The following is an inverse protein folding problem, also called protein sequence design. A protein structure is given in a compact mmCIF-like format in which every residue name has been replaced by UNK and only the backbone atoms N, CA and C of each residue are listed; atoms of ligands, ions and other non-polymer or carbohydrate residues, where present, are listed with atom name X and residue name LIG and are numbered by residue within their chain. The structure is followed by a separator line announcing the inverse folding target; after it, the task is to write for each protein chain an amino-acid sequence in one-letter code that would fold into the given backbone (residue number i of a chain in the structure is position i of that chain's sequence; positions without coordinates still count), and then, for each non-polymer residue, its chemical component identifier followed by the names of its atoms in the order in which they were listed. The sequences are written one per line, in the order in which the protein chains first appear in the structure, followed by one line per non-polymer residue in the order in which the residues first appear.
data_IF_608843921612
#
_entry.id   IF_608843921612
#
_cell.length_a   1.000
_cell.length_b   1.000
_cell.length_c   1.000
_cell.angle_alpha   90.00
_cell.angle_beta   90.00
_cell.angle_gamma   90.00
#
_symmetry.space_group_name_H-M   'P 1'
#
loop_
_entity.id
_entity.type
_entity.pdbx_description
1 polymer ?
#
# COMPACT_ATOMS: atom_id res chain seq x y z
N UNK A 1 -16.42 -10.88 -13.44
CA UNK A 1 -15.18 -10.48 -12.01
C UNK A 1 -13.83 -10.31 -12.33
N UNK A 2 -13.76 -9.04 -12.68
CA UNK A 2 -12.97 -8.11 -13.53
C UNK A 2 -12.36 -7.37 -12.15
N UNK A 3 -10.55 -7.39 -12.50
CA UNK A 3 -9.91 -6.41 -11.31
C UNK A 3 -9.91 -4.92 -12.11
N UNK A 4 -9.30 -3.71 -11.32
CA UNK A 4 -9.00 -2.67 -11.59
C UNK A 4 -7.78 -2.38 -11.61
N UNK A 5 -6.75 -1.95 -12.37
CA UNK A 5 -5.44 -1.71 -11.89
C UNK A 5 -4.86 0.47 -11.26
N UNK A 6 -4.45 0.35 -10.58
CA UNK A 6 -4.01 1.57 -9.95
C UNK A 6 -2.79 1.68 -9.91
N UNK A 7 -2.19 2.75 -9.35
CA UNK A 7 -0.85 3.10 -9.15
C UNK A 7 -0.63 4.22 -7.74
N UNK A 8 -0.01 3.45 -6.84
CA UNK A 8 0.71 4.68 -6.08
C UNK A 8 1.52 5.76 -6.76
N UNK A 9 1.34 6.87 -6.60
CA UNK A 9 2.31 8.40 -6.93
C UNK A 9 3.61 7.98 -6.68
N UNK A 10 4.15 7.51 -5.65
CA UNK A 10 5.13 7.54 -4.70
C UNK A 10 6.80 7.07 -5.96
N UNK A 11 6.34 6.58 -7.04
CA UNK A 11 7.44 6.62 -7.75
C UNK A 11 8.08 7.82 -8.60
N UNK A 12 7.07 9.40 -8.20
CA UNK A 12 7.18 10.40 -8.90
C UNK A 12 7.57 10.97 -7.69
N UNK A 13 6.90 11.03 -6.60
CA UNK A 13 6.83 11.73 -5.29
C UNK A 13 6.58 11.04 -3.88
N UNK A 14 8.18 10.69 -3.80
CA UNK A 14 8.14 9.88 -2.68
C UNK A 14 8.12 10.71 -1.47
N UNK A 15 7.09 9.91 -0.40
CA UNK A 15 6.60 11.65 0.83
C UNK A 15 7.78 11.20 1.85
N UNK A 16 8.66 10.00 1.71
CA UNK A 16 9.66 9.51 2.86
C UNK A 16 11.10 9.96 2.92
N UNK A 17 11.07 10.37 1.04
CA UNK A 17 12.64 10.95 0.14
C UNK A 17 12.16 12.36 -0.70
N UNK A 18 11.37 12.85 0.15
CA UNK A 18 11.23 14.28 -0.78
C UNK A 18 12.07 15.01 -2.15
N UNK A 19 13.50 15.13 -1.38
CA UNK A 19 14.45 15.45 -2.31
C UNK A 19 14.72 14.76 -3.14
N UNK A 20 14.85 13.22 -3.54
CA UNK A 20 15.24 12.20 -4.06
C UNK A 20 14.08 12.87 -5.52
N UNK A 21 12.54 13.47 -5.41
CA UNK A 21 11.78 13.63 -6.45
C UNK A 21 11.46 15.26 -6.32
N UNK A 22 11.55 16.04 -5.91
CA UNK A 22 11.75 17.48 -6.27
C UNK A 22 11.50 17.77 -7.52
N UNK A 23 11.80 17.09 -8.74
CA UNK A 23 12.07 17.42 -10.11
C UNK A 23 10.65 17.06 -10.50
N UNK A 24 9.65 16.17 -10.13
CA UNK A 24 8.60 15.59 -10.43
C UNK A 24 7.46 16.71 -9.91
N UNK A 25 6.52 16.90 -10.68
CA UNK A 25 5.05 17.14 -10.01
C UNK A 25 4.22 15.83 -10.53
N UNK A 26 2.56 16.71 -9.31
CA UNK A 26 2.07 15.29 -9.33
C UNK A 26 1.02 15.35 -10.38
N UNK A 27 1.37 16.75 -11.46
CA UNK A 27 0.79 16.82 -12.82
C UNK A 27 1.10 15.88 -13.76
N UNK A 28 2.70 15.57 -13.64
CA UNK A 28 2.96 14.68 -14.69
C UNK A 28 2.82 13.02 -14.07
N UNK A 29 2.69 13.27 -12.81
CA UNK A 29 2.14 11.74 -12.76
C UNK A 29 0.90 11.07 -12.95
N UNK A 30 -0.01 12.00 -12.61
CA UNK A 30 -1.61 11.69 -13.39
C UNK A 30 -1.23 11.80 -15.03
N UNK A 31 -0.74 12.51 -15.26
CA UNK A 31 -0.88 12.48 -16.65
C UNK A 31 -0.16 10.97 -16.95
N UNK A 32 1.33 10.98 -16.75
CA UNK A 32 2.10 9.66 -17.10
C UNK A 32 1.08 8.26 -16.80
N UNK A 33 0.83 8.31 -15.61
CA UNK A 33 -0.02 7.23 -15.13
C UNK A 33 -1.36 6.97 -16.06
N UNK A 34 -1.53 7.72 -16.21
CA UNK A 34 -2.99 7.69 -17.19
C UNK A 34 -2.60 7.18 -18.91
N UNK A 35 -1.38 7.52 -19.59
CA UNK A 35 -0.95 7.87 -20.59
C UNK A 35 -0.15 6.43 -20.80
N UNK A 36 -0.03 5.68 -19.85
CA UNK A 36 0.44 3.98 -19.50
C UNK A 36 -0.92 3.32 -19.61
N UNK A 37 -2.18 3.10 -19.11
CA UNK A 37 -3.20 2.90 -19.07
C UNK A 37 -3.82 2.65 -18.04
N UNK A 38 -2.96 3.46 -16.07
CA UNK A 38 -3.72 3.08 -15.23
C UNK A 38 -5.11 3.85 -15.39
N UNK A 39 -6.35 3.20 -14.50
CA UNK A 39 -7.18 3.73 -14.42
C UNK A 39 -7.65 4.14 -12.84
N UNK A 40 -6.73 4.32 -11.75
CA UNK A 40 -7.00 4.35 -10.84
C UNK A 40 -5.54 5.17 -9.99
N UNK A 41 -5.40 5.77 -9.44
CA UNK A 41 -4.37 6.44 -8.70
C UNK A 41 -4.74 6.58 -7.19
N UNK A 42 -3.50 6.53 -5.90
CA UNK A 42 -3.73 6.54 -4.88
C UNK A 42 -3.47 8.15 -4.32
N UNK A 43 -4.29 8.08 -3.38
CA UNK A 43 -3.97 10.02 -2.87
C UNK A 43 -2.77 9.84 -2.44
N UNK A 44 -1.65 10.83 -3.06
CA UNK A 44 0.10 11.35 -2.77
C UNK A 44 -0.66 12.60 -1.64
N UNK A 45 0.39 12.87 -0.65
CA UNK A 45 0.61 13.99 0.03
C UNK A 45 0.49 15.49 -0.83
N UNK A 46 1.20 15.63 -2.12
CA UNK A 46 0.76 17.01 -2.74
C UNK A 46 -0.17 17.23 -3.68
N UNK A 47 -1.10 15.63 -3.75
CA UNK A 47 -1.97 16.30 -4.08
C UNK A 47 -3.08 17.16 -3.77
N UNK A 48 -4.16 17.99 -3.67
CA UNK A 48 -5.34 19.10 -3.25
C UNK A 48 -5.56 18.39 -1.81
N UNK A 49 -5.59 18.83 -0.67
CA UNK A 49 -6.02 18.70 0.23
C UNK A 49 -7.94 18.90 0.80
N UNK A 50 -8.40 20.18 -0.21
CA UNK A 50 -9.97 19.92 -0.25
C UNK A 50 -10.42 18.87 -0.96
N UNK A 51 -12.29 18.67 -0.80
CA UNK A 51 -12.42 17.63 -1.69
C UNK A 51 -12.78 17.95 -3.20
N UNK A 52 -13.11 19.27 -3.35
CA UNK A 52 -13.48 19.61 -4.88
C UNK A 52 -12.11 20.08 -5.26
N UNK A 53 -11.30 20.69 -4.84
CA UNK A 53 -9.85 20.54 -5.39
C UNK A 53 -9.33 19.04 -6.11
N UNK A 54 -9.29 18.33 -5.29
CA UNK A 54 -8.60 16.80 -5.29
C UNK A 54 -10.08 16.18 -6.66
N UNK A 55 -10.84 16.33 -6.67
CA UNK A 55 -11.84 16.09 -7.47
C UNK A 55 -11.67 16.64 -9.06
N UNK A 56 -11.84 18.05 -9.17
CA UNK A 56 -11.53 18.82 -9.94
C UNK A 56 -9.93 18.46 -10.53
N UNK A 57 -8.83 17.57 -9.75
CA UNK A 57 -7.62 17.35 -10.24
C UNK A 57 -7.80 16.13 -10.80
N UNK A 58 -8.29 15.38 -10.04
CA UNK A 58 -8.72 13.76 -11.18
C UNK A 58 -9.31 13.74 -11.89
N UNK A 59 -10.38 14.30 -11.94
CA UNK A 59 -11.31 14.39 -13.76
C UNK A 59 -10.32 15.41 -14.71
N UNK A 60 -9.45 16.53 -14.26
CA UNK A 60 -8.41 16.91 -15.24
C UNK A 60 -7.94 15.92 -16.20
N UNK A 61 -7.26 14.72 -15.61
CA UNK A 61 -6.63 13.78 -15.85
C UNK A 61 -7.29 11.98 -16.69
N UNK A 62 -8.80 12.24 -15.99
CA UNK A 62 -9.43 11.37 -16.81
C UNK A 62 -9.30 9.70 -15.42
N UNK A 63 -8.95 10.11 -14.26
CA UNK A 63 -8.22 8.66 -13.41
C UNK A 63 -8.82 8.62 -11.94
N UNK A 64 -9.54 7.80 -11.42
CA UNK A 64 -10.33 7.86 -10.42
C UNK A 64 -9.37 7.77 -8.93
N UNK A 65 -9.76 8.02 -8.13
CA UNK A 65 -9.24 7.58 -6.44
C UNK A 65 -9.14 5.97 -6.42
N UNK A 66 -7.95 5.24 -6.05
CA UNK A 66 -8.19 3.84 -6.17
C UNK A 66 -8.00 3.81 -4.22
N UNK A 67 -7.54 4.62 -3.84
CA UNK A 67 -7.29 4.88 -2.16
C UNK A 67 -6.29 5.70 -1.90
N UNK A 68 -5.74 4.96 -0.29
CA UNK A 68 -4.29 6.34 -0.33
C UNK A 68 -4.01 6.09 1.32
N UNK A 69 -3.08 6.26 1.74
CA UNK A 69 -2.34 6.25 3.03
C UNK A 69 -3.30 7.03 3.64
N UNK A 70 -3.82 7.04 5.14
CA UNK A 70 -3.58 7.22 6.06
C UNK A 70 -3.09 6.99 7.56
N UNK A 71 -1.80 7.66 8.06
CA UNK A 71 -1.61 7.48 9.27
C UNK A 71 -2.19 7.74 10.68
N UNK A 72 -2.32 6.46 10.71
CA UNK A 72 -2.87 6.16 12.20
C UNK A 72 -1.68 6.68 13.28
N UNK A 73 -2.46 6.78 14.80
CA UNK A 73 -1.53 7.35 15.65
C UNK A 73 -2.48 6.50 16.83
N UNK A 74 -2.85 5.09 16.76
CA UNK A 74 -3.92 4.70 17.27
C UNK A 74 -3.43 3.75 19.12
N UNK A 75 -2.11 3.22 19.09
CA UNK A 75 -1.33 3.14 19.82
C UNK A 75 -1.17 3.76 21.13
N UNK A 76 -1.27 5.63 20.49
CA UNK A 76 -1.40 6.33 21.35
C UNK A 76 -2.55 7.21 21.85
N UNK A 77 -3.48 6.84 20.69
CA UNK A 77 -5.25 7.25 21.10
C UNK A 77 -6.02 6.06 21.35
N UNK A 78 -7.11 6.78 21.95
CA UNK A 78 -8.12 5.92 22.38
C UNK A 78 -8.91 5.27 21.05
N UNK A 79 -9.74 4.83 20.39
CA UNK A 79 -10.06 4.81 19.24
C UNK A 79 -11.16 5.84 18.40
N UNK A 80 -12.14 6.62 19.96
CA UNK A 80 -12.79 7.55 19.85
C UNK A 80 -11.78 8.72 18.89
N UNK A 81 -10.91 9.11 20.01
CA UNK A 81 -9.65 10.37 19.47
C UNK A 81 -9.32 9.99 18.22
N UNK A 82 -9.02 8.76 17.71
CA UNK A 82 -8.38 8.03 16.10
C UNK A 82 -9.38 8.66 15.08
N UNK A 83 -10.73 8.19 15.34
CA UNK A 83 -11.83 8.93 14.75
C UNK A 83 -12.19 9.80 13.81
N UNK A 84 -11.82 10.99 14.91
CA UNK A 84 -11.97 12.19 15.07
C UNK A 84 -10.83 12.78 14.49
N UNK A 85 -9.86 12.00 14.10
CA UNK A 85 -8.13 12.55 13.75
C UNK A 85 -8.29 12.13 12.18
N UNK A 86 -8.90 10.92 11.65
CA UNK A 86 -9.13 10.33 10.22
C UNK A 86 -10.45 11.43 9.75
N UNK A 87 -11.18 11.75 10.73
CA UNK A 87 -12.90 12.06 9.65
C UNK A 87 -13.12 12.72 8.98
N UNK A 88 -12.08 13.99 8.37
CA UNK A 88 -11.98 14.14 7.07
C UNK A 88 -11.43 14.07 6.58
N UNK A 89 -10.34 12.95 6.51
CA UNK A 89 -9.71 12.01 5.33
C UNK A 89 -10.97 10.84 4.78
N UNK A 90 -11.66 10.21 6.01
CA UNK A 90 -12.78 9.62 5.65
C UNK A 90 -13.94 10.23 4.62
N UNK A 91 -14.51 11.43 5.05
CA UNK A 91 -15.49 11.90 4.42
C UNK A 91 -15.18 12.37 3.03
N UNK A 92 -13.66 12.97 2.97
CA UNK A 92 -13.22 12.99 1.26
C UNK A 92 -13.01 12.07 0.82
N UNK A 93 -12.64 10.56 1.36
CA UNK A 93 -12.58 9.36 0.15
C UNK A 93 -14.35 8.92 0.29
N UNK A 94 -14.87 8.86 0.59
CA UNK A 94 -16.45 8.86 0.51
C UNK A 94 -16.98 9.59 -0.63
N UNK A 95 -16.87 10.82 -0.16
CA UNK A 95 -17.53 11.75 -1.26
C UNK A 95 -16.59 11.65 -2.77
N UNK A 96 -15.71 11.07 -2.78
CA UNK A 96 -14.99 10.72 -4.44
C UNK A 96 -14.89 9.12 -4.54
N UNK A 97 -15.74 8.58 -3.73
CA UNK A 97 -15.89 7.17 -4.04
C UNK A 97 -14.72 6.12 -4.52
N UNK A 98 -13.83 6.64 -3.14
CA UNK A 98 -12.73 5.71 -2.78
C UNK A 98 -13.02 4.28 -2.21
N UNK A 99 -12.90 3.27 -3.08
CA UNK A 99 -13.07 2.22 -2.14
C UNK A 99 -12.79 1.58 -0.78
N UNK A 100 -11.32 2.10 -0.54
CA UNK A 100 -10.99 2.03 0.92
C UNK A 100 -10.07 3.04 0.89
N UNK A 101 -9.90 3.32 2.34
CA UNK A 101 -8.58 3.60 3.03
C UNK A 101 -7.67 2.83 3.25
N UNK A 102 -6.35 3.04 2.79
CA UNK A 102 -5.35 2.35 3.13
C UNK A 102 -4.67 2.86 4.33
N UNK A 103 -5.02 2.00 5.94
CA UNK A 103 -4.39 2.34 6.96
C UNK A 103 -3.36 1.50 6.94
N UNK A 104 -2.35 2.61 8.19
CA UNK A 104 -0.80 1.88 8.57
C UNK A 104 -1.34 2.99 10.31
N UNK A 105 -0.44 1.96 11.13
CA UNK A 105 0.01 2.23 12.28
C UNK A 105 1.29 3.27 12.16
N UNK A 106 0.97 4.48 12.22
CA UNK A 106 2.44 4.97 12.32
C UNK A 106 3.48 5.81 14.01
N UNK A 107 2.76 5.14 14.78
CA UNK A 107 3.59 5.75 15.77
C UNK A 107 4.66 4.72 16.26
N UNK A 108 5.69 5.36 16.20
CA UNK A 108 7.02 5.17 16.79
C UNK A 108 7.67 4.17 15.64
N UNK A 109 7.07 4.74 14.19
CA UNK A 109 7.98 3.95 13.74
C UNK A 109 9.20 4.46 13.06
N UNK A 110 10.11 3.92 12.79
CA UNK A 110 11.19 4.53 11.93
C UNK A 110 11.71 4.12 10.68
N UNK A 111 10.73 4.16 9.85
CA UNK A 111 10.19 4.27 8.40
C UNK A 111 11.02 6.00 7.58
N UNK A 112 10.94 6.47 8.33
CA UNK A 112 11.17 8.10 7.90
C UNK A 112 12.42 8.37 8.48
N UNK A 113 13.39 7.68 8.89
CA UNK A 113 14.56 7.74 9.82
C UNK A 113 15.61 7.09 9.13
N UNK A 114 16.06 8.04 8.45
CA UNK A 114 17.53 7.68 7.50
C UNK A 114 18.50 6.80 8.51
N UNK A 115 18.55 7.93 9.93
CA UNK A 115 20.11 6.91 10.44
C UNK A 115 19.60 5.90 11.23
N UNK A 116 18.11 5.59 11.20
CA UNK A 116 18.03 4.24 12.50
C UNK A 116 17.26 3.19 11.70
N UNK A 117 18.02 2.27 11.92
CA UNK A 117 18.33 0.73 11.59
C UNK A 117 16.06 0.26 11.33
N UNK A 118 16.21 -0.45 9.94
CA UNK A 118 15.17 -0.85 10.00
C UNK A 118 14.93 -2.27 10.95
N UNK A 119 15.85 -2.58 11.68
CA UNK A 119 15.76 -3.98 12.61
C UNK A 119 15.02 -2.79 13.98
N UNK A 120 15.62 -2.18 13.89
CA UNK A 120 15.02 -1.07 15.57
C UNK A 120 13.31 -0.84 15.91
N UNK A 121 12.89 -1.45 14.67
CA UNK A 121 11.81 -0.54 14.55
C UNK A 121 10.57 -1.02 15.76
N UNK A 122 9.57 -0.48 15.89
CA UNK A 122 8.99 -1.08 17.39
C UNK A 122 8.20 -2.35 16.82
N UNK A 123 8.51 -3.37 18.45
CA UNK A 123 8.30 -4.54 18.28
C UNK A 123 7.01 -4.68 19.50
N UNK A 124 5.60 -5.32 19.67
CA UNK A 124 5.14 -5.73 20.49
C UNK A 124 4.62 -6.85 20.45
N UNK A 125 4.87 -7.33 21.80
CA UNK A 125 3.99 -8.71 22.47
C UNK A 125 2.81 -8.98 21.56
N UNK A 126 2.32 -10.45 21.59
CA UNK A 126 1.06 -10.88 20.92
C UNK A 126 -0.08 -10.34 21.73
N UNK A 127 -0.01 -9.67 23.22
CA UNK A 127 -1.05 -9.24 24.09
C UNK A 127 -1.26 -7.90 23.58
N UNK A 128 -0.13 -7.52 23.32
CA UNK A 128 -0.35 -5.82 23.30
C UNK A 128 -0.44 -5.57 21.78
N UNK A 129 -0.35 -6.09 20.43
CA UNK A 129 -0.96 -6.70 18.94
C UNK A 129 -2.84 -6.98 19.63
N UNK A 130 -2.95 -8.14 20.46
CA UNK A 130 -4.32 -8.16 21.02
C UNK A 130 -5.13 -7.06 21.03
N UNK A 131 -4.38 -5.82 22.22
CA UNK A 131 -4.72 -4.96 22.70
C UNK A 131 -5.53 -3.66 21.74
N UNK A 132 -4.13 -3.57 20.66
CA UNK A 132 -4.20 -2.77 19.70
C UNK A 132 -5.55 -3.08 18.51
N UNK A 133 -5.04 -4.64 18.11
CA UNK A 133 -7.01 -5.13 17.34
C UNK A 133 -7.89 -4.77 17.97
N UNK A 134 -8.09 -5.10 18.73
CA UNK A 134 -9.63 -4.21 19.51
C UNK A 134 -9.70 -3.44 19.58
N UNK A 135 -9.07 -2.21 19.94
CA UNK A 135 -9.18 -0.37 19.06
C UNK A 135 -9.59 -0.56 17.54
N UNK A 136 -8.54 -0.98 17.20
CA UNK A 136 -8.62 -0.91 15.24
C UNK A 136 -9.80 -1.29 14.65
N UNK A 137 -10.46 -2.56 15.65
CA UNK A 137 -11.53 -2.78 14.94
C UNK A 137 -12.49 -2.33 15.69
N UNK A 138 -12.76 -1.14 16.64
CA UNK A 138 -13.98 -0.11 16.92
C UNK A 138 -13.47 1.20 15.69
N UNK A 139 -12.41 1.73 14.71
CA UNK A 139 -11.92 2.25 14.06
C UNK A 139 -12.45 1.66 13.04
N UNK A 140 -12.20 0.43 13.12
CA UNK A 140 -12.44 -0.57 11.67
C UNK A 140 -14.15 -0.20 10.79
N UNK A 141 -14.59 -0.16 12.46
CA UNK A 141 -15.88 -0.73 12.04
C UNK A 141 -17.13 0.80 11.85
N UNK A 142 -16.40 2.06 12.68
CA UNK A 142 -16.69 3.69 12.70
C UNK A 142 -16.64 3.86 10.90
N UNK A 143 -15.45 3.63 10.64
CA UNK A 143 -15.53 3.95 9.32
C UNK A 143 -16.63 3.23 7.86
N UNK A 144 -16.51 1.62 8.20
CA UNK A 144 -17.36 0.54 7.59
C UNK A 144 -19.10 0.93 7.72
N UNK A 145 -19.31 1.87 9.14
CA UNK A 145 -20.58 1.98 9.16
C UNK A 145 -20.95 3.56 8.65
N UNK A 146 -19.64 3.83 8.37
CA UNK A 146 -19.78 5.51 7.19
C UNK A 146 -19.63 5.07 5.49
N UNK A 147 -19.56 3.72 5.17
CA UNK A 147 -19.37 3.08 3.81
C UNK A 147 -18.34 3.13 3.44
N UNK A 148 -17.25 3.30 4.16
CA UNK A 148 -15.69 3.41 4.19
C UNK A 148 -15.27 1.97 4.57
N UNK A 149 -14.37 1.46 3.95
CA UNK A 149 -13.65 -0.01 4.18
C UNK A 149 -12.46 0.34 4.52
N UNK A 150 -12.01 -0.04 5.99
CA UNK A 150 -10.43 0.09 6.47
C UNK A 150 -10.15 -0.81 5.03
N UNK A 151 -8.26 -0.90 4.79
CA UNK A 151 -7.51 -1.79 4.25
C UNK A 151 -6.33 -1.62 4.90
N UNK A 152 -6.11 -2.51 6.26
CA UNK A 152 -4.50 -2.02 6.82
C UNK A 152 -3.11 -2.58 6.10
N UNK A 153 -2.36 -1.58 6.22
CA UNK A 153 -1.52 -1.41 5.48
C UNK A 153 -0.16 -1.98 6.30
N UNK A 154 -0.07 -3.54 6.20
CA UNK A 154 1.63 -3.53 7.30
C UNK A 154 2.53 -3.31 6.20
N UNK A 155 3.95 -2.24 7.26
CA UNK A 155 4.82 -1.74 6.34
C UNK A 155 6.47 -1.70 7.55
N UNK A 156 7.35 -1.70 6.35
CA UNK A 156 8.73 -2.05 7.14
C UNK A 156 8.73 -0.71 8.07
N UNK A 157 9.42 -0.95 9.10
CA UNK A 157 9.64 0.17 10.45
C UNK A 157 8.93 0.14 10.85
N UNK A 158 7.22 -0.49 11.11
CA UNK A 158 6.38 -0.29 12.28
C UNK A 158 6.47 -2.04 12.82
N UNK A 159 4.97 -1.20 13.39
CA UNK A 159 5.11 -2.12 14.57
C UNK A 159 4.20 -3.54 13.98
N UNK A 160 3.55 -3.50 12.75
CA UNK A 160 3.29 -4.46 11.41
C UNK A 160 3.84 -4.95 10.79
N UNK A 161 5.14 -5.48 10.81
CA UNK A 161 6.03 -5.93 9.71
C UNK A 161 5.84 -7.25 9.38
N UNK A 162 6.10 -8.27 9.84
CA UNK A 162 6.54 -9.31 10.14
C UNK A 162 5.78 -10.45 10.15
N UNK A 163 5.63 -10.93 8.85
CA UNK A 163 4.18 -12.05 8.94
C UNK A 163 3.66 -12.83 10.23
N UNK A 164 4.22 -12.95 11.31
CA UNK A 164 3.57 -12.64 12.47
C UNK A 164 2.69 -11.94 13.04
N UNK A 165 3.25 -11.01 12.82
CA UNK A 165 2.72 -9.23 13.53
C UNK A 165 1.68 -9.18 12.64
N UNK A 166 1.41 -9.64 11.21
CA UNK A 166 0.16 -9.31 10.31
C UNK A 166 -0.74 -10.75 10.69
N UNK A 167 -0.07 -12.14 11.14
CA UNK A 167 -0.92 -12.95 11.13
C UNK A 167 -1.74 -12.94 12.96
N UNK A 168 -0.91 -12.03 14.15
CA UNK A 168 -1.48 -11.46 15.00
C UNK A 168 -2.76 -10.72 14.94
N UNK A 169 -2.30 -9.78 14.11
CA UNK A 169 -3.17 -8.05 13.71
C UNK A 169 -4.62 -8.75 13.01
N UNK A 170 -4.48 -9.71 12.44
CA UNK A 170 -5.77 -10.23 11.93
C UNK A 170 -6.67 -11.35 12.78
N UNK A 171 -5.60 -12.32 13.42
CA UNK A 171 -6.57 -13.37 14.56
C UNK A 171 -7.25 -12.62 15.42
N UNK A 172 -6.96 -11.44 15.83
CA UNK A 172 -7.44 -10.88 16.49
C UNK A 172 -8.40 -9.78 16.75
N UNK A 173 -8.53 -9.28 15.14
CA UNK A 173 -9.42 -8.07 14.79
C UNK A 173 -10.33 -8.36 14.31
N UNK A 174 -11.80 -7.74 14.50
CA UNK A 174 -12.66 -8.11 13.50
C UNK A 174 -12.70 -8.10 11.96
N UNK A 175 -13.95 -8.95 11.88
CA UNK A 175 -14.30 -8.74 10.32
C UNK A 175 -14.07 -7.27 9.60
N UNK A 176 -13.71 -6.30 10.09
CA UNK A 176 -13.95 -4.83 10.08
C UNK A 176 -13.24 -4.19 9.04
N UNK A 177 -11.54 -5.01 9.82
CA UNK A 177 -10.24 -4.56 9.52
C UNK A 177 -10.17 -5.11 8.77
N UNK A 178 -10.29 -5.33 7.27
CA UNK A 178 -9.12 -5.63 6.16
C UNK A 178 -7.81 -5.07 6.05
N UNK A 179 -7.20 -6.61 5.03
CA UNK A 179 -5.86 -6.16 5.01
C UNK A 179 -5.46 -5.63 3.42
N UNK A 180 -4.47 -4.28 3.07
CA UNK A 180 -3.58 -4.28 2.24
C UNK A 180 -2.99 -5.09 2.07
N UNK A 181 -3.02 -5.81 1.64
CA UNK A 181 -1.61 -7.10 1.08
C UNK A 181 -0.45 -6.66 0.14
N UNK A 182 0.49 -5.72 0.59
CA UNK A 182 1.34 -5.71 -0.14
C UNK A 182 2.77 -6.23 -0.26
N UNK A 183 2.76 -6.82 -1.27
CA UNK A 183 3.59 -8.63 -1.72
C UNK A 183 5.23 -8.06 -1.43
N UNK A 184 5.86 -6.69 -1.83
CA UNK A 184 7.10 -6.47 -0.87
C UNK A 184 7.32 -6.15 0.02
N UNK A 185 6.55 -5.52 0.89
CA UNK A 185 6.54 -5.44 2.37
C UNK A 185 6.37 -6.68 3.07
N UNK A 186 5.57 -7.84 2.43
CA UNK A 186 5.09 -9.35 3.50
C UNK A 186 6.71 -9.62 3.31
N UNK A 187 7.34 -9.94 1.99
CA UNK A 187 8.24 -10.60 1.54
C UNK A 187 10.06 -9.76 1.81
N UNK A 188 9.72 -8.57 2.12
CA UNK A 188 10.77 -8.06 3.05
C UNK A 188 10.87 -8.00 4.81
N UNK A 189 9.94 -7.94 4.81
CA UNK A 189 9.21 -8.77 6.60
C UNK A 189 9.85 -9.64 6.66
N UNK A 190 10.11 -10.54 5.65
CA UNK A 190 10.69 -12.37 5.89
C UNK A 190 9.22 -13.00 5.99
N UNK A 191 8.42 -12.57 5.69
CA UNK A 191 6.99 -13.39 5.26
C UNK A 191 6.15 -14.36 3.92
N UNK A 192 5.86 -15.47 3.87
CA UNK A 192 5.16 -15.89 2.81
C UNK A 192 4.17 -15.35 2.29
N UNK A 193 4.21 -15.21 0.59
CA UNK A 193 2.63 -14.56 0.15
C UNK A 193 2.17 -15.64 -0.33
N UNK A 194 2.64 -16.80 -0.09
CA UNK A 194 1.71 -17.85 -0.80
C UNK A 194 0.79 -18.30 1.00
N UNK A 195 1.10 -18.46 1.63
CA UNK A 195 0.87 -18.89 2.83
C UNK A 195 -0.28 -18.18 3.24
N UNK A 196 0.38 -16.52 3.20
CA UNK A 196 0.18 -15.21 3.90
C UNK A 196 -1.57 -15.50 3.31
N UNK A 197 -1.79 -15.26 1.92
CA UNK A 197 -2.53 -15.24 1.40
C UNK A 197 -3.77 -16.73 1.48
N UNK A 198 -3.64 -17.75 1.68
CA UNK A 198 -4.05 -18.65 1.80
C UNK A 198 -4.64 -18.82 3.19
N UNK A 199 -4.12 -17.87 4.04
CA UNK A 199 -4.69 -18.11 5.51
C UNK A 199 -5.78 -16.76 5.41
N UNK A 200 -5.72 -15.45 4.45
CA UNK A 200 -6.18 -14.44 5.05
C UNK A 200 -7.03 -13.90 3.93
N UNK A 201 -6.95 -14.55 2.85
CA UNK A 201 -8.03 -14.18 1.40
C UNK A 201 -9.25 -13.67 1.58
N UNK A 202 -9.98 -14.30 2.40
CA UNK A 202 -11.38 -13.47 2.63
C UNK A 202 -11.25 -12.05 3.53
N UNK A 203 -10.16 -11.74 4.01
CA UNK A 203 -9.96 -10.10 4.43
C UNK A 203 -8.97 -9.36 3.92
N UNK A 204 -8.36 -9.84 2.18
CA UNK A 204 -7.59 -9.29 1.21
C UNK A 204 -8.81 -8.35 0.95
N UNK A 205 -8.64 -6.83 1.11
CA UNK A 205 -9.45 -5.95 0.43
C UNK A 205 -8.97 -4.89 -0.73
N UNK A 206 -7.53 -4.63 -0.52
CA UNK A 206 -6.93 -3.69 -1.63
C UNK A 206 -5.75 -4.66 -1.48
N UNK A 207 -4.67 -4.80 -2.79
CA UNK A 207 -3.73 -5.17 -3.14
C UNK A 207 -2.11 -4.38 -3.71
N UNK A 208 -1.25 -4.37 -3.11
CA UNK A 208 -0.65 -3.77 -3.81
C UNK A 208 0.43 -4.85 -4.10
N UNK A 209 0.30 -4.57 -5.66
CA UNK A 209 2.41 -5.51 -6.22
C UNK A 209 3.19 -4.49 -6.88
N UNK A 210 4.27 -5.06 -5.09
CA UNK A 210 5.40 -4.27 -5.00
C UNK A 210 6.40 -5.36 -5.24
N UNK A 211 7.69 -5.22 -5.74
CA UNK A 211 8.50 -6.18 -6.26
C UNK A 211 9.42 -6.17 -5.43
N UNK A 212 10.68 -7.28 -5.17
CA UNK A 212 11.59 -6.89 -4.25
C UNK A 212 13.21 -7.47 -5.37
N UNK A 213 14.21 -6.90 -4.40
CA UNK A 213 14.86 -7.42 -4.70
C UNK A 213 16.23 -7.82 -3.32
N UNK A 214 15.93 -9.53 -3.32
CA UNK A 214 16.25 -10.11 -1.86
C UNK A 214 17.57 -9.82 -1.25
N UNK A 215 18.59 -9.62 -2.41
CA UNK A 215 20.16 -9.53 -2.08
C UNK A 215 20.11 -8.41 -1.39
N UNK A 216 19.42 -6.93 -2.27
CA UNK A 216 19.58 -5.63 -1.28
C UNK A 216 18.53 -5.95 -0.29
N UNK A 217 17.61 -6.00 -0.11
CA UNK A 217 17.01 -6.63 1.74
C UNK A 217 18.01 -7.34 2.46
N UNK A 218 18.69 -8.39 2.27
CA UNK A 218 19.18 -8.98 2.83
C UNK A 218 20.87 -8.17 3.47
N UNK A 219 21.99 -7.46 2.44
CA UNK A 219 22.20 -6.32 2.78
C UNK A 219 22.10 -5.65 4.02
N UNK A 220 20.98 -4.80 3.42
CA UNK A 220 20.79 -3.95 4.63
C UNK A 220 19.78 -4.29 6.02
N UNK A 221 19.48 -5.54 5.87
CA UNK A 221 19.24 -6.25 7.02
C UNK A 221 20.76 -6.50 8.12
N UNK A 222 21.99 -7.07 7.13
CA UNK A 222 22.92 -7.71 8.21
C UNK A 222 23.85 -6.35 8.16
N UNK A 223 23.28 -5.48 7.19
CA UNK A 223 24.68 -4.38 7.88
C UNK A 223 23.76 -3.13 8.73
N UNK A 224 22.61 -3.63 9.40
CA UNK A 224 21.46 -2.90 10.12
C UNK A 224 21.34 -1.46 9.37
N UNK A 225 21.04 -0.96 8.41
CA UNK A 225 20.48 -0.34 7.67
C UNK A 225 19.33 0.36 7.88
N UNK A 226 19.10 1.10 7.41
CA UNK A 226 17.44 1.89 7.85
C UNK A 226 16.85 1.33 6.24
N UNK A 227 15.26 1.85 6.81
CA UNK A 227 14.31 1.44 5.53
C UNK A 227 14.76 2.58 4.10
N UNK A 228 15.32 3.46 4.36
CA UNK A 228 15.20 4.60 3.65
C UNK A 228 16.76 4.34 2.74
N UNK A 229 17.81 3.98 3.64
CA UNK A 229 18.57 3.03 2.54
C UNK A 229 18.41 2.03 1.53
N UNK A 230 17.45 1.28 2.10
CA UNK A 230 16.69 -0.08 1.12
C UNK A 230 16.17 0.21 -0.03
N UNK A 231 15.71 1.94 -0.07
CA UNK A 231 14.69 2.45 -0.51
C UNK A 231 15.61 2.84 -1.87
N UNK A 232 16.65 3.66 -1.18
CA UNK A 232 17.50 4.60 -2.13
C UNK A 232 18.49 3.34 -3.03
N UNK A 233 19.00 1.69 -2.09
CA UNK A 233 19.59 0.87 -3.13
C UNK A 233 18.98 -0.14 -3.95
N UNK A 234 17.51 0.05 -3.89
CA UNK A 234 16.31 -0.22 -4.89
C UNK A 234 15.91 -1.27 -4.54
N UNK A 235 15.96 -1.78 -3.31
CA UNK A 235 15.40 -3.37 -2.63
C UNK A 235 14.02 -3.34 -3.20
N UNK A 236 13.19 -1.80 -3.31
CA UNK A 236 11.83 -2.39 -4.10
C UNK A 236 12.24 -2.15 -5.72
N UNK A 237 10.98 -2.71 -6.06
CA UNK A 237 10.82 -2.32 -8.01
C UNK A 237 9.46 -2.51 -8.29
N UNK A 238 9.42 -2.43 -9.63
CA UNK A 238 7.48 -2.37 -9.83
C UNK A 238 7.48 -4.03 -10.58
N UNK A 239 6.30 -4.79 -10.46
CA UNK A 239 6.27 -5.85 -10.74
C UNK A 239 6.98 -6.51 -11.91
N UNK A 240 7.64 -7.75 -11.95
CA UNK A 240 8.50 -8.27 -12.99
C UNK A 240 9.41 -7.91 -13.48
N UNK A 241 10.32 -6.60 -12.41
CA UNK A 241 11.62 -6.52 -12.22
C UNK A 241 11.96 -6.69 -10.99
N UNK A 242 11.59 -7.89 -9.90
CA UNK A 242 12.45 -8.51 -8.86
C UNK A 242 12.19 -10.35 -9.22
N UNK A 243 11.60 -10.50 -7.78
CA UNK A 243 11.87 -12.15 -7.36
C UNK A 243 10.47 -12.83 -7.20
N UNK A 244 9.09 -11.54 -6.90
CA UNK A 244 7.60 -12.39 -6.82
C UNK A 244 7.62 -12.74 -8.10
N UNK A 245 6.99 -14.04 -8.05
CA UNK A 245 6.25 -14.93 -9.18
C UNK A 245 4.75 -14.09 -8.75
N UNK A 246 4.59 -13.09 -9.45
CA UNK A 246 3.23 -12.47 -9.73
C UNK A 246 1.89 -12.84 -10.23
N UNK A 247 2.56 -14.14 -11.13
CA UNK A 247 1.24 -15.34 -11.86
C UNK A 247 1.00 -16.00 -11.13
N UNK A 248 1.67 -16.75 -9.98
CA UNK A 248 1.09 -17.57 -8.96
C UNK A 248 0.12 -16.38 -7.82
N UNK A 249 -0.08 -15.11 -7.58
CA UNK A 249 -0.54 -14.42 -6.82
C UNK A 249 -1.62 -14.11 -7.53
N UNK A 250 -1.45 -13.69 -8.86
CA UNK A 250 -3.11 -13.27 -9.99
C UNK A 250 -3.38 -14.98 -9.51
N UNK A 251 -2.81 -16.14 -9.75
CA UNK A 251 -3.98 -17.30 -9.70
C UNK A 251 -4.92 -17.20 -8.19
N UNK A 252 -4.12 -16.95 -7.40
CA UNK A 252 -5.01 -16.94 -6.06
C UNK A 252 -5.70 -15.83 -5.81
N UNK A 253 -5.64 -15.01 -6.50
CA UNK A 253 -6.81 -13.81 -6.54
C UNK A 253 -7.92 -14.22 -7.35
N UNK A 254 -7.89 -14.93 -8.45
CA UNK A 254 -8.82 -15.53 -9.55
C UNK A 254 -9.63 -16.24 -8.71
N UNK A 255 -9.18 -17.62 -7.85
CA UNK A 255 -9.63 -18.48 -7.28
C UNK A 255 -10.18 -18.39 -6.44
N UNK A 256 -10.12 -17.41 -5.56
CA UNK A 256 -10.66 -16.39 -4.35
C UNK A 256 -11.97 -15.81 -5.11
N UNK A 257 -12.34 -15.24 -6.21
CA UNK A 257 -12.85 -14.38 -6.78
C UNK A 257 -12.89 -12.90 -6.29
N UNK A 258 -11.58 -12.35 -6.61
CA UNK A 258 -11.24 -11.26 -6.17
C UNK A 258 -11.66 -10.16 -7.14
N UNK A 259 -11.92 -9.18 -6.96
CA UNK A 259 -12.66 -7.98 -7.30
C UNK A 259 -12.16 -6.71 -7.30
N UNK A 260 -11.44 -6.32 -6.34
CA UNK A 260 -10.40 -4.87 -5.86
C UNK A 260 -9.58 -4.73 -6.83
N UNK A 261 -9.18 -3.08 -6.54
CA UNK A 261 -7.97 -2.98 -6.88
C UNK A 261 -6.42 -3.97 -7.03
N UNK A 262 -6.03 -3.57 -7.69
CA UNK A 262 -4.30 -4.20 -7.64
C UNK A 262 -3.72 -2.87 -8.20
N UNK A 263 -3.13 -2.36 -7.05
CA UNK A 263 -1.81 -1.41 -7.72
C UNK A 263 -0.38 -1.30 -7.25
N UNK A 264 -0.08 -0.81 -8.72
CA UNK A 264 1.55 -1.12 -8.68
C UNK A 264 1.91 -0.14 -7.56
N UNK A 265 2.93 -0.70 -6.71
CA UNK A 265 3.71 0.75 -5.96
C UNK A 265 5.21 0.20 -5.56
N UNK A 266 6.04 1.10 -6.19
CA UNK A 266 7.42 1.12 -5.66
C UNK A 266 8.14 2.27 -5.57
N UNK A 267 8.74 2.11 -3.97
CA UNK A 267 9.72 3.32 -3.34
C UNK A 267 10.64 3.18 -4.42
N UNK A 268 11.28 3.66 -5.19
CA UNK A 268 12.33 3.64 -6.53
C UNK A 268 13.17 5.04 -5.71
N UNK A 269 14.58 4.97 -6.24
CA UNK A 269 15.06 6.24 -6.66
C UNK A 269 15.21 6.54 -7.68
N UNK A 270 14.42 7.85 -8.39
CA UNK A 270 14.09 7.57 -9.99
C UNK A 270 15.10 8.33 -11.23
N UNK A 271 17.14 8.40 -10.07
CA UNK A 271 17.61 8.00 -10.76
C UNK A 271 18.66 6.73 -11.38
N UNK A 272 17.60 6.05 -10.38
CA UNK A 272 17.80 4.38 -11.11
C UNK A 272 16.76 3.88 -12.05
N UNK A 273 15.85 4.78 -11.64
CA UNK A 273 14.11 3.77 -11.66
C UNK A 273 13.39 5.09 -12.51
N UNK A 274 13.51 5.51 -13.65
CA UNK A 274 12.96 6.45 -14.05
C UNK A 274 11.39 6.05 -13.93
N UNK A 275 10.63 6.92 -13.16
CA UNK A 275 8.90 6.75 -13.11
C UNK A 275 8.11 6.33 -13.97
N UNK A 276 8.08 6.23 -14.98
CA UNK A 276 7.43 6.37 -16.31
C UNK A 276 7.76 4.97 -17.00
N UNK A 277 8.68 5.24 -17.06
CA UNK A 277 9.22 3.30 -17.82
C UNK A 277 9.12 2.10 -16.89
N UNK A 278 9.67 2.50 -15.57
CA UNK A 278 9.42 1.58 -14.54
C UNK A 278 7.66 1.15 -14.44
N UNK A 279 7.03 2.29 -14.31
CA UNK A 279 5.46 2.12 -14.20
C UNK A 279 4.44 1.13 -15.15
N UNK A 280 5.60 2.08 -16.78
CA UNK A 280 5.22 1.08 -17.55
C UNK A 280 5.45 -0.28 -17.99
N UNK A 281 6.46 -0.51 -17.41
CA UNK A 281 7.17 -2.45 -17.10
C UNK A 281 5.98 -2.62 -15.95
N UNK A 282 5.84 -2.19 -14.86
CA UNK A 282 4.90 -2.89 -13.62
C UNK A 282 3.51 -2.98 -14.11
N UNK A 283 2.73 -2.18 -15.02
CA UNK A 283 1.69 -1.72 -15.63
C UNK A 283 1.59 -3.57 -16.84
N UNK A 284 2.93 -3.32 -18.20
CA UNK A 284 2.52 -4.56 -18.39
C UNK A 284 2.40 -5.68 -17.96
N UNK A 285 3.62 -6.55 -16.96
CA UNK A 285 3.82 -7.12 -16.60
C UNK A 285 1.98 -7.83 -15.69
N UNK A 286 1.42 -6.57 -14.98
CA UNK A 286 -0.13 -6.81 -14.89
C UNK A 286 -1.04 -7.59 -15.59
N UNK A 287 -0.64 -6.52 -16.85
CA UNK A 287 -1.65 -7.70 -17.81
C UNK A 287 -1.27 -8.86 -18.65
N UNK A 288 0.30 -9.36 -18.38
CA UNK A 288 0.50 -10.67 -18.85
C UNK A 288 -0.19 -11.42 -17.70
N UNK A 289 0.61 -11.34 -16.68
CA UNK A 289 -0.09 -12.29 -15.39
C UNK A 289 -1.44 -12.39 -15.50
N UNK A 290 -2.08 -11.36 -15.65
CA UNK A 290 -3.90 -11.12 -15.44
C UNK A 290 -4.28 -12.67 -16.55
N UNK A 291 -3.82 -11.98 -17.50
CA UNK A 291 -4.33 -12.65 -18.55
C UNK A 291 -4.39 -14.06 -18.86
N UNK A 292 -2.98 -14.16 -17.97
CA UNK A 292 -2.08 -15.60 -18.16
C UNK A 292 -3.26 -16.57 -16.87
N UNK A 293 -3.99 -15.84 -15.71
CA UNK A 293 -4.58 -16.19 -15.04
C UNK A 293 -6.05 -16.08 -14.86
N UNK A 294 -6.38 -15.96 -16.11
CA UNK A 294 -7.60 -15.68 -16.76
C UNK A 294 -8.19 -14.81 -15.83
N UNK A 295 -7.81 -13.80 -15.08
CA UNK A 295 -8.02 -12.51 -13.86
C UNK A 295 -8.53 -11.45 -15.19
N UNK A 296 -9.91 -11.12 -15.14
CA UNK A 296 -10.35 -9.94 -16.24
C UNK A 296 -10.12 -8.89 -15.75
N UNK A 297 -9.76 -7.70 -16.51
CA UNK A 297 -9.43 -6.06 -16.24
C UNK A 297 -10.34 -5.25 -16.90
N UNK A 298 -11.40 -4.44 -15.97
CA UNK A 298 -11.84 -2.97 -16.56
C UNK A 298 -10.97 -2.20 -16.12
N UNK A 299 -11.47 -1.28 -17.10
CA UNK A 299 -10.46 -0.01 -17.65
C UNK A 299 -11.52 0.94 -16.87
N UNK A 300 -12.81 0.89 -16.15
CA UNK A 300 -13.77 1.96 -15.98
C UNK A 300 -13.15 2.49 -14.60
N UNK A 301 -13.34 3.86 -14.31
CA UNK A 301 -11.98 4.78 -13.35
C UNK A 301 -13.26 4.47 -12.30
#
# INVERSE_FOLDING_TARGET
MTVKIGISPIAWQNDDLPDLTKDYTMEQALKESREIGYTGVERGQRMPHDTDGLRSFLEKYDIGLCGGWCSGNLLNNTASKECDAVQQQVDQFIALNAPCIVFAECSNTVQGMIDVPVNDRPQLTRDEIKAYAEKLTEVAKWMQDRGMPMAYHHHMGSMIESEDDVNWLMEFSGAEVKLCFDTGHLLFGGGDIARTMDRWMDRIHHVHFKDIRPEIVKDVREKNRSFLDAVIAGAFTVPGDGCIDFLAVAKKLKAADYNGWIVVEAEQDPAKAPPYEYSQKGYQNILDVCATAGLEITHET
#
